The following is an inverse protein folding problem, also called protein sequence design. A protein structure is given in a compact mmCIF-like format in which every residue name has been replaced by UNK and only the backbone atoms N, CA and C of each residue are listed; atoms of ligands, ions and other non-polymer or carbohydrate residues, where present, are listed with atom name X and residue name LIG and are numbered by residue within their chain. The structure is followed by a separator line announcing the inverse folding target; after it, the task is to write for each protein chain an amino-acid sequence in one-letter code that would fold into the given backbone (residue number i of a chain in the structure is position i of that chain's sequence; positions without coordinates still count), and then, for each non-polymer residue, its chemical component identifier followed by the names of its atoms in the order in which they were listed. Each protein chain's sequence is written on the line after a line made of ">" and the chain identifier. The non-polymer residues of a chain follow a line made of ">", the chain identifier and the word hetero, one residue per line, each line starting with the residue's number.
data_IF_859786184588
#
_entry.id   IF_859786184588
#
_cell.length_a   1.000
_cell.length_b   1.000
_cell.length_c   1.000
_cell.angle_alpha   90.00
_cell.angle_beta   90.00
_cell.angle_gamma   90.00
#
_symmetry.space_group_name_H-M   'P 1'
#
loop_
_entity.id
_entity.type
_entity.pdbx_description
1 polymer ?
#
# COMPACT_ATOMS: atom_id res chain seq x y z
N UNK A 1 13.95 -1.45 13.30
CA UNK A 1 12.52 -1.15 12.24
C UNK A 1 12.52 -2.44 11.22
N UNK A 2 10.66 -2.58 11.28
CA UNK A 2 10.14 -4.22 11.18
C UNK A 2 10.07 -4.42 10.02
N UNK A 3 10.75 -3.61 9.03
CA UNK A 3 10.00 -3.14 7.81
C UNK A 3 11.11 -2.89 6.81
N UNK A 4 11.36 -3.67 5.51
CA UNK A 4 11.76 -3.32 4.32
C UNK A 4 10.39 -2.47 3.37
N UNK A 5 10.73 -1.71 2.28
CA UNK A 5 9.19 -1.37 1.55
C UNK A 5 9.98 -1.25 -0.02
N UNK A 6 9.43 -1.66 -0.96
CA UNK A 6 9.89 -1.14 -2.50
C UNK A 6 8.33 -0.32 -3.26
N UNK A 7 8.87 0.81 -3.64
CA UNK A 7 7.86 1.53 -4.30
C UNK A 7 7.92 1.05 -5.68
N UNK A 8 6.50 0.30 -6.61
CA UNK A 8 6.61 -0.12 -7.82
C UNK A 8 5.70 0.58 -8.68
N UNK A 9 5.93 1.24 -9.54
CA UNK A 9 5.24 2.00 -10.34
C UNK A 9 4.66 0.98 -11.33
N UNK A 10 3.47 0.43 -11.58
CA UNK A 10 3.71 -0.05 -12.52
C UNK A 10 3.55 0.74 -13.75
N UNK A 11 3.75 0.08 -15.24
CA UNK A 11 3.58 0.74 -16.26
C UNK A 11 1.92 0.13 -16.92
N UNK A 12 1.57 1.10 -17.61
CA UNK A 12 0.34 1.15 -18.68
C UNK A 12 -0.26 -0.38 -18.98
N UNK A 13 -0.21 -1.50 -18.78
CA UNK A 13 -0.32 -2.78 -18.77
C UNK A 13 -1.36 -2.40 -20.58
N UNK A 14 -0.46 -2.78 -22.05
CA UNK A 14 -1.15 -2.92 -23.10
C UNK A 14 -1.73 -4.31 -23.30
N UNK A 15 -2.57 -4.49 -22.49
CA UNK A 15 -3.69 -5.91 -23.16
C UNK A 15 -3.91 -5.97 -24.92
N UNK A 16 -2.99 -7.13 -24.84
CA UNK A 16 -3.19 -7.20 -26.68
C UNK A 16 -4.63 -7.94 -26.88
N UNK A 17 -5.50 -6.68 -27.30
CA UNK A 17 -7.22 -7.16 -27.31
C UNK A 17 -7.03 -7.98 -28.81
N UNK A 18 -7.76 -9.43 -28.63
CA UNK A 18 -8.56 -9.85 -29.70
C UNK A 18 -9.77 -8.85 -29.96
N UNK A 19 -10.20 -8.05 -30.83
CA UNK A 19 -11.10 -7.10 -31.50
C UNK A 19 -12.05 -6.40 -30.75
N UNK A 20 -12.06 -5.16 -30.75
CA UNK A 20 -12.91 -3.98 -31.22
C UNK A 20 -12.82 -2.99 -30.03
N UNK A 21 -12.91 -1.97 -30.29
CA UNK A 21 -13.07 -0.45 -29.53
C UNK A 21 -11.71 -0.35 -28.37
N UNK A 22 -11.40 0.38 -29.38
CA UNK A 22 -10.21 1.55 -28.30
C UNK A 22 -10.74 2.89 -27.44
N UNK A 23 -10.95 2.62 -26.59
CA UNK A 23 -11.47 4.00 -25.48
C UNK A 23 -11.21 3.02 -24.47
N UNK A 24 -10.06 3.43 -23.38
CA UNK A 24 -9.60 3.55 -22.22
C UNK A 24 -7.88 2.85 -22.07
N UNK A 25 -7.32 3.75 -22.18
CA UNK A 25 -5.87 3.68 -21.81
C UNK A 25 -5.82 3.89 -20.24
N UNK A 26 -5.75 2.42 -20.15
CA UNK A 26 -5.07 1.85 -18.99
C UNK A 26 -4.09 2.36 -17.96
N UNK A 27 -4.38 3.43 -17.19
CA UNK A 27 -2.96 4.95 -16.37
C UNK A 27 -2.52 3.68 -15.68
N UNK A 28 -1.42 4.60 -15.96
CA UNK A 28 0.05 3.85 -14.68
C UNK A 28 -0.56 4.03 -13.57
N UNK A 29 -0.33 2.98 -12.85
CA UNK A 29 -0.78 2.69 -11.79
C UNK A 29 0.43 3.01 -10.44
N UNK A 30 0.36 3.30 -8.84
CA UNK A 30 0.90 3.16 -8.09
C UNK A 30 0.77 2.31 -7.06
N UNK A 31 2.20 1.07 -7.04
CA UNK A 31 1.90 -0.11 -5.92
C UNK A 31 3.24 0.24 -4.92
N UNK A 32 2.57 -0.06 -3.69
CA UNK A 32 3.73 0.00 -2.31
C UNK A 32 3.52 -1.42 -2.17
N UNK A 33 4.65 -1.89 -2.18
CA UNK A 33 5.22 -3.15 -1.50
C UNK A 33 5.71 -2.91 -0.20
N UNK A 34 5.48 -3.60 0.59
CA UNK A 34 5.84 -3.74 2.19
C UNK A 34 6.33 -5.09 2.80
N UNK A 35 7.66 -5.20 2.70
CA UNK A 35 8.05 -6.48 2.88
C UNK A 35 8.21 -6.68 4.79
N UNK A 36 7.38 -7.23 5.31
CA UNK A 36 7.57 -7.57 6.36
C UNK A 36 8.57 -8.64 7.22
N UNK A 37 9.47 -8.17 7.71
CA UNK A 37 10.92 -8.44 7.52
C UNK A 37 10.83 -9.81 8.60
N UNK A 38 10.70 -8.92 9.93
CA UNK A 38 10.39 -9.53 11.05
C UNK A 38 8.66 -8.89 11.98
N UNK A 39 8.05 -10.43 12.00
CA UNK A 39 6.89 -10.21 13.34
C UNK A 39 7.14 -10.42 14.62
N UNK A 40 6.54 -10.23 15.48
CA UNK A 40 7.09 -10.73 16.81
C UNK A 40 5.82 -12.19 16.72
N UNK A 41 6.34 -12.87 17.87
CA UNK A 41 5.28 -14.31 17.53
C UNK A 41 4.19 -13.88 18.31
N UNK A 42 3.13 -13.18 19.31
CA UNK A 42 1.93 -12.81 19.59
C UNK A 42 1.24 -12.41 18.26
N UNK A 43 2.01 -11.21 17.21
CA UNK A 43 1.71 -10.76 16.49
C UNK A 43 0.95 -11.74 15.42
N UNK A 44 -0.78 -11.75 15.14
CA UNK A 44 -1.08 -13.06 14.30
C UNK A 44 -1.86 -12.00 13.59
N UNK A 45 -2.69 -11.49 13.02
CA UNK A 45 -3.41 -10.36 12.15
C UNK A 45 -3.03 -8.93 11.60
N UNK A 46 -2.85 -8.93 10.07
CA UNK A 46 -2.71 -7.30 10.01
C UNK A 46 -3.82 -7.03 9.39
N UNK A 47 -4.36 -5.72 9.26
CA UNK A 47 -5.45 -5.02 9.13
C UNK A 47 -4.75 -3.44 8.91
N UNK A 48 -5.07 -3.14 7.46
CA UNK A 48 -4.96 -1.97 6.41
C UNK A 48 -6.26 -0.83 6.69
N UNK A 49 -6.27 -0.09 7.06
CA UNK A 49 -6.73 1.19 7.33
C UNK A 49 -6.74 2.41 6.60
N UNK A 50 -7.39 2.67 5.82
CA UNK A 50 -7.18 4.07 4.98
C UNK A 50 -7.37 5.59 6.05
N UNK A 51 -6.64 6.45 6.12
CA UNK A 51 -6.92 7.41 6.72
C UNK A 51 -8.31 8.27 6.43
N UNK A 52 -8.85 8.58 5.31
CA UNK A 52 -10.07 8.44 4.86
C UNK A 52 -11.06 7.26 5.70
N UNK A 53 -10.74 6.80 6.17
CA UNK A 53 -12.17 5.73 6.72
C UNK A 53 -12.33 4.77 6.22
N UNK A 54 -11.68 3.25 6.08
CA UNK A 54 -12.15 1.97 5.59
C UNK A 54 -10.96 1.08 5.73
N UNK A 55 -11.61 0.02 5.61
CA UNK A 55 -10.46 -1.25 5.08
C UNK A 55 -10.22 -1.23 4.19
N UNK A 56 -8.52 -1.25 4.07
CA UNK A 56 -8.15 -1.67 2.78
C UNK A 56 -7.74 -2.91 2.75
N UNK A 57 -7.47 -3.62 3.28
CA UNK A 57 -6.76 -5.50 3.67
C UNK A 57 -6.75 -5.24 5.53
N UNK A 58 -7.46 -6.38 5.26
CA UNK A 58 -7.06 -7.52 6.36
C UNK A 58 -6.58 -8.78 6.40
N UNK A 59 -5.54 -9.53 6.75
CA UNK A 59 -4.91 -11.01 6.37
C UNK A 59 -4.37 -11.56 7.48
N UNK A 60 -4.55 -12.72 7.61
CA UNK A 60 -3.58 -13.48 8.78
C UNK A 60 -2.79 -13.50 8.62
N UNK A 61 -1.34 -13.12 9.21
CA UNK A 61 -0.19 -13.40 9.14
C UNK A 61 0.38 -14.59 9.10
N UNK A 62 1.15 -15.08 7.93
CA UNK A 62 1.91 -16.20 7.75
C UNK A 62 3.43 -15.73 7.05
N UNK A 63 4.41 -15.93 7.62
CA UNK A 63 5.58 -15.95 7.75
C UNK A 63 5.81 -16.83 5.94
N UNK A 64 6.67 -15.70 5.13
CA UNK A 64 7.00 -14.20 5.22
C UNK A 64 5.63 -13.48 4.66
N UNK A 65 5.55 -12.61 4.74
CA UNK A 65 4.46 -11.91 3.98
C UNK A 65 5.25 -10.31 3.39
N UNK A 66 4.54 -10.26 2.13
CA UNK A 66 4.61 -9.06 1.53
C UNK A 66 3.00 -8.49 1.62
N UNK A 67 2.78 -6.99 1.95
CA UNK A 67 1.57 -6.52 1.64
C UNK A 67 1.88 -5.58 0.54
N UNK A 68 1.25 -5.28 -0.02
CA UNK A 68 0.84 -4.52 -1.69
C UNK A 68 -0.64 -3.82 -1.43
N UNK A 69 -0.15 -2.25 -1.45
CA UNK A 69 -0.97 -1.33 -0.77
C UNK A 69 -1.17 -0.80 -2.16
N UNK A 70 -2.45 -0.72 -2.81
CA UNK A 70 -3.26 0.20 -4.13
C UNK A 70 -3.00 1.60 -3.54
N UNK A 71 -2.14 2.41 -4.32
CA UNK A 71 -1.98 3.51 -3.95
C UNK A 71 -3.02 4.65 -5.33
N UNK A 72 -3.41 4.12 -5.73
CA UNK A 72 -4.20 4.39 -7.28
C UNK A 72 -3.71 4.91 -8.67
N UNK A 73 -3.94 6.01 -9.57
CA UNK A 73 -3.39 6.10 -10.78
C UNK A 73 -2.62 7.27 -10.40
N UNK A 74 -1.58 7.59 -11.53
CA UNK A 74 -0.49 8.69 -11.33
C UNK A 74 -0.78 9.84 -12.32
N UNK A 75 -1.55 9.32 -13.56
CA UNK A 75 -1.39 10.23 -14.51
C UNK A 75 -3.35 10.75 -14.59
N UNK A 76 -4.34 10.53 -14.03
CA UNK A 76 -5.76 10.81 -14.08
C UNK A 76 -5.56 12.29 -14.15
N UNK A 77 -6.47 13.15 -14.97
CA UNK A 77 -6.92 14.36 -14.67
C UNK A 77 -7.96 14.59 -13.77
N UNK A 78 -8.63 13.57 -13.69
CA UNK A 78 -9.66 13.75 -12.59
C UNK A 78 -9.62 12.85 -11.24
N UNK A 79 -8.71 11.89 -11.25
CA UNK A 79 -8.09 11.01 -10.09
C UNK A 79 -6.83 10.89 -9.94
N UNK A 80 -6.23 12.09 -9.72
CA UNK A 80 -4.89 12.35 -9.22
C UNK A 80 -4.51 11.48 -7.83
N UNK A 81 -3.07 10.90 -7.88
CA UNK A 81 -2.46 10.12 -6.00
C UNK A 81 -2.88 10.98 -5.47
N UNK A 82 -4.34 10.90 -4.73
CA UNK A 82 -4.65 11.15 -3.35
C UNK A 82 -4.42 11.48 -2.19
N UNK A 83 -3.71 12.15 -1.63
CA UNK A 83 -2.68 12.24 -0.51
C UNK A 83 -3.52 11.15 0.48
N UNK A 84 -3.16 10.47 1.28
CA UNK A 84 -3.71 9.39 2.28
C UNK A 84 -2.69 9.31 3.49
N UNK A 85 -3.03 8.77 4.37
CA UNK A 85 -2.23 7.89 5.74
C UNK A 85 -2.93 6.91 5.36
N UNK A 86 -2.16 5.76 4.93
CA UNK A 86 -2.55 4.11 5.95
C UNK A 86 -1.63 3.89 7.07
N UNK A 87 -2.90 3.12 7.95
CA UNK A 87 -2.55 2.50 9.03
C UNK A 87 -2.31 1.24 9.14
N UNK A 88 -1.27 0.45 9.15
CA UNK A 88 -1.35 -0.95 9.50
C UNK A 88 -1.12 -1.06 10.47
N UNK A 89 -2.13 -2.15 11.10
CA UNK A 89 -2.02 -2.41 12.81
C UNK A 89 -2.06 -4.17 12.86
N UNK A 90 -0.74 -4.62 13.44
CA UNK A 90 -0.87 -5.95 14.20
C UNK A 90 -1.49 -5.73 14.86
N UNK A 91 -2.51 -7.02 15.40
CA UNK A 91 -3.02 -7.05 15.88
C UNK A 91 -2.88 -9.12 16.53
N UNK A 92 -2.78 -9.52 17.86
CA UNK A 92 -3.00 -10.73 18.22
C UNK A 92 -4.34 -11.18 17.72
N UNK A 93 -4.37 -12.73 18.22
CA UNK A 93 -5.76 -13.34 17.76
C UNK A 93 -6.72 -13.02 18.64
N UNK A 94 -6.97 -12.44 19.95
CA UNK A 94 -7.87 -11.96 20.82
C UNK A 94 -8.21 -10.44 19.67
N UNK A 95 -7.83 -9.73 18.76
CA UNK A 95 -8.03 -8.67 18.26
C UNK A 95 -7.31 -7.42 18.76
N UNK A 96 -6.61 -7.34 20.05
CA UNK A 96 -5.47 -6.47 20.61
C UNK A 96 -4.49 -6.22 19.58
N UNK A 97 -4.78 -4.52 19.39
CA UNK A 97 -3.12 -4.25 18.62
C UNK A 97 -2.31 -4.21 19.27
N UNK A 98 -1.14 -4.78 18.72
CA UNK A 98 0.12 -4.63 19.51
C UNK A 98 1.31 -3.85 18.81
N UNK A 99 0.94 -3.66 17.16
CA UNK A 99 1.99 -2.84 16.73
C UNK A 99 1.10 -1.94 15.63
N UNK A 100 1.82 -1.21 15.22
CA UNK A 100 1.28 -0.02 13.99
C UNK A 100 2.70 0.15 13.28
N UNK A 101 2.00 0.34 12.12
CA UNK A 101 3.07 1.19 11.06
C UNK A 101 1.99 2.68 10.01
N UNK A 102 2.26 3.34 10.27
CA UNK A 102 1.94 4.73 9.69
C UNK A 102 2.45 5.23 8.34
N UNK A 103 1.77 4.81 7.20
CA UNK A 103 2.35 5.10 6.05
C UNK A 103 1.76 6.28 5.35
N UNK A 104 2.01 7.60 5.26
CA UNK A 104 1.65 8.83 4.27
C UNK A 104 1.94 9.26 2.81
N UNK A 105 1.13 8.89 2.05
CA UNK A 105 1.33 9.56 0.59
C UNK A 105 1.13 11.08 0.59
N UNK A 106 2.11 11.80 -0.20
CA UNK A 106 2.02 12.98 -0.28
C UNK A 106 1.77 13.13 -1.87
N UNK A 107 1.37 14.72 -2.25
CA UNK A 107 0.94 14.71 -3.64
C UNK A 107 2.15 14.84 -4.40
N UNK A 108 2.85 14.96 -4.27
CA UNK A 108 4.34 14.79 -4.74
C UNK A 108 5.16 13.75 -4.99
N UNK A 109 4.01 12.18 -4.32
CA UNK A 109 4.47 11.41 -4.87
C UNK A 109 5.40 10.34 -3.56
N UNK A 110 5.80 11.33 -2.65
CA UNK A 110 6.33 11.33 -1.31
C UNK A 110 5.93 10.40 -0.59
N UNK A 111 7.05 8.97 0.24
CA UNK A 111 5.98 8.61 0.98
C UNK A 111 7.03 8.65 2.57
N UNK A 112 6.21 9.02 3.79
CA UNK A 112 6.74 8.68 4.91
C UNK A 112 6.09 8.04 5.40
N UNK A 113 7.25 7.02 6.41
CA UNK A 113 7.25 6.00 7.68
C UNK A 113 7.08 6.29 8.96
N UNK A 114 6.19 6.25 9.73
CA UNK A 114 5.93 6.45 11.56
C UNK A 114 6.29 7.79 11.73
N UNK A 115 6.42 8.50 11.12
CA UNK A 115 6.65 10.02 10.84
C UNK A 115 8.16 10.11 11.01
N UNK A 116 9.17 9.38 10.41
CA UNK A 116 10.29 10.04 9.94
C UNK A 116 10.65 9.87 8.58
N UNK A 117 11.09 11.11 8.02
CA UNK A 117 10.97 11.19 6.73
C UNK A 117 12.41 10.04 5.74
N UNK A 118 11.64 9.94 5.12
CA UNK A 118 12.79 8.79 3.89
C UNK A 118 12.39 9.31 2.48
N UNK A 119 14.00 9.71 2.49
CA UNK A 119 13.30 10.61 0.82
C UNK A 119 14.00 9.31 0.13
N UNK A 120 13.12 9.08 -0.69
CA UNK A 120 13.22 7.83 -2.04
C UNK A 120 13.84 9.05 -3.28
N UNK A 121 15.19 8.05 -3.99
CA UNK A 121 15.81 8.67 -5.13
C UNK A 121 14.79 9.06 -6.38
#
# INVERSE_FOLDING_TARGET
>A
MKVEYKLKEKPASLYQQNNGTLENSILPHLELAIDITSIEPEEFRVNVMSGQGGEVMSKRLKKPITLTLSLGFTDDIFDDLKPDTYHIYFSDKDGDILSQLKVQVKKDKSLHFNDRFVRNL
#
